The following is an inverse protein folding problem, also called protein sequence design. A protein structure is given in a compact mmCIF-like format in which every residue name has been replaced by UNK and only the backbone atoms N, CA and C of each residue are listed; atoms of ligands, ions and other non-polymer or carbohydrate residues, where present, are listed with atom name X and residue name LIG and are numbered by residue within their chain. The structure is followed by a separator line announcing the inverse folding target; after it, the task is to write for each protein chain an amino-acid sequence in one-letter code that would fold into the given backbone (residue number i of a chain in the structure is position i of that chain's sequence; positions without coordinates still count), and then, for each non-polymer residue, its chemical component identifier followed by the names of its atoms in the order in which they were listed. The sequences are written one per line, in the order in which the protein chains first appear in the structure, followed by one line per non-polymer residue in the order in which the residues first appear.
data_IF_459456550332
#
_entry.id   IF_459456550332
#
_cell.length_a   1.000
_cell.length_b   1.000
_cell.length_c   1.000
_cell.angle_alpha   90.00
_cell.angle_beta   90.00
_cell.angle_gamma   90.00
#
_symmetry.space_group_name_H-M   'P 1'
#
loop_
_entity.id
_entity.type
_entity.pdbx_description
1 polymer ?
#
# COMPACT_ATOMS: atom_id res chain seq x y z
N UNK A 1 -4.24 -14.32 -3.56
CA UNK A 1 -3.94 -14.90 -5.06
C UNK A 1 -4.89 -15.65 -5.33
N UNK A 2 -4.95 -16.73 -4.96
CA UNK A 2 -5.11 -18.43 -5.12
C UNK A 2 -7.09 -17.79 -5.05
N UNK A 3 -7.50 -17.15 -4.34
CA UNK A 3 -8.87 -17.27 -3.82
C UNK A 3 -9.51 -16.04 -4.83
N UNK A 4 -8.59 -14.87 -5.25
CA UNK A 4 -8.59 -14.02 -6.45
C UNK A 4 -8.91 -14.45 -7.22
N UNK A 5 -8.28 -15.51 -8.31
CA UNK A 5 -8.61 -15.85 -9.61
C UNK A 5 -9.42 -16.97 -9.23
N UNK A 6 -10.49 -17.42 -8.05
CA UNK A 6 -11.68 -18.24 -8.20
C UNK A 6 -12.47 -17.36 -9.01
N UNK A 7 -12.89 -16.16 -9.20
CA UNK A 7 -13.26 -15.27 -9.50
C UNK A 7 -13.51 -15.50 -11.08
N UNK A 8 -12.27 -16.23 -11.55
CA UNK A 8 -12.42 -16.19 -13.18
C UNK A 8 -12.53 -17.67 -14.21
N UNK A 9 -13.10 -17.21 -14.75
CA UNK A 9 -14.26 -18.56 -15.17
C UNK A 9 -13.42 -19.92 -15.76
N UNK A 10 -12.06 -19.01 -16.44
CA UNK A 10 -10.80 -20.16 -16.96
C UNK A 10 -10.33 -20.89 -16.03
N UNK A 11 -10.14 -20.23 -15.17
CA UNK A 11 -9.05 -20.84 -14.05
C UNK A 11 -9.75 -21.13 -12.84
N UNK A 12 -10.66 -20.76 -12.52
CA UNK A 12 -11.55 -21.12 -11.24
C UNK A 12 -11.75 -22.44 -10.82
N UNK A 13 -11.85 -23.67 -11.74
CA UNK A 13 -11.62 -25.33 -11.44
C UNK A 13 -10.24 -25.70 -10.90
N UNK A 14 -9.14 -25.13 -11.48
CA UNK A 14 -7.85 -25.69 -10.85
C UNK A 14 -7.45 -24.78 -9.93
N UNK A 15 -7.90 -23.62 -9.58
CA UNK A 15 -7.62 -22.52 -7.98
C UNK A 15 -7.97 -22.88 -7.11
N UNK A 16 -9.57 -23.57 -7.25
CA UNK A 16 -10.21 -23.85 -5.93
C UNK A 16 -9.67 -25.45 -5.75
N UNK A 17 -9.09 -26.58 -6.72
CA UNK A 17 -8.40 -27.86 -6.41
C UNK A 17 -7.14 -27.41 -5.31
N UNK A 18 -6.39 -26.49 -6.00
CA UNK A 18 -5.38 -26.21 -5.10
C UNK A 18 -5.76 -25.17 -3.70
N UNK A 19 -6.88 -24.47 -3.75
CA UNK A 19 -7.06 -24.39 -2.35
C UNK A 19 -7.64 -25.39 -1.74
N UNK A 20 -8.28 -26.18 -2.17
CA UNK A 20 -8.73 -26.89 -1.42
C UNK A 20 -7.26 -27.62 -0.69
N UNK A 21 -6.69 -28.59 -1.94
CA UNK A 21 -5.60 -29.07 -1.40
C UNK A 21 -4.57 -28.32 -0.09
N UNK A 22 -4.46 -27.33 -0.22
CA UNK A 22 -3.71 -26.57 0.91
C UNK A 22 -4.57 -25.83 1.79
N UNK A 23 -5.62 -26.09 2.20
CA UNK A 23 -6.41 -25.95 3.27
C UNK A 23 -6.54 -27.49 3.94
N UNK A 24 -6.40 -29.06 3.40
CA UNK A 24 -6.10 -29.96 3.04
C UNK A 24 -4.53 -30.23 4.52
N UNK A 25 -4.07 -29.73 3.63
CA UNK A 25 -2.60 -29.72 4.28
C UNK A 25 -2.08 -28.59 5.23
N UNK A 26 -2.58 -27.72 5.37
CA UNK A 26 -1.94 -26.35 6.34
C UNK A 26 -2.06 -26.41 8.05
N UNK A 27 -2.77 -27.80 8.04
CA UNK A 27 -3.32 -27.89 9.83
C UNK A 27 -4.31 -26.74 10.10
N UNK A 28 -4.99 -27.18 11.52
CA UNK A 28 -5.95 -26.47 12.03
C UNK A 28 -5.59 -24.94 12.19
N UNK A 29 -4.41 -24.54 13.08
CA UNK A 29 -3.87 -23.07 12.88
C UNK A 29 -3.97 -22.09 12.18
N UNK A 30 -2.96 -22.63 11.19
CA UNK A 30 -2.94 -22.04 9.52
C UNK A 30 -4.11 -21.68 9.16
N UNK A 31 -5.05 -22.29 8.85
CA UNK A 31 -6.22 -22.79 8.45
C UNK A 31 -7.15 -21.75 9.63
N UNK A 32 -7.30 -21.74 10.49
CA UNK A 32 -8.01 -20.75 11.81
C UNK A 32 -7.54 -18.89 11.51
N UNK A 33 -6.08 -18.70 11.02
CA UNK A 33 -5.85 -17.36 10.48
C UNK A 33 -6.02 -17.15 9.33
N UNK A 34 -6.35 -17.85 8.45
CA UNK A 34 -6.63 -17.65 6.92
C UNK A 34 -8.60 -17.40 7.14
N UNK A 35 -9.02 -17.70 8.10
CA UNK A 35 -10.41 -17.54 8.23
C UNK A 35 -10.97 -16.61 8.96
N UNK A 36 -10.07 -16.17 9.60
CA UNK A 36 -9.36 -14.96 10.59
C UNK A 36 -9.88 -13.82 9.46
N UNK A 37 -8.12 -13.95 8.62
CA UNK A 37 -7.85 -12.99 7.53
C UNK A 37 -9.19 -12.72 6.47
N UNK A 38 -9.68 -13.94 6.39
CA UNK A 38 -10.81 -13.61 5.44
C UNK A 38 -12.09 -13.11 5.81
N UNK A 39 -12.14 -12.98 6.97
CA UNK A 39 -13.12 -12.48 7.69
C UNK A 39 -13.20 -10.75 7.65
N UNK A 40 -11.79 -10.49 8.28
CA UNK A 40 -11.14 -8.96 8.10
C UNK A 40 -11.27 -8.47 6.89
N UNK A 41 -10.65 -8.97 5.62
CA UNK A 41 -11.07 -8.58 4.53
C UNK A 41 -12.63 -8.36 3.80
N UNK A 42 -13.89 -9.10 3.84
CA UNK A 42 -15.02 -9.09 3.97
C UNK A 42 -15.72 -7.93 4.32
N UNK A 43 -14.98 -7.64 6.03
CA UNK A 43 -15.61 -6.81 6.26
C UNK A 43 -15.07 -5.04 6.09
N UNK A 44 -13.77 -5.08 5.75
CA UNK A 44 -13.29 -4.40 5.08
C UNK A 44 -13.70 -3.56 3.76
N UNK A 45 -14.27 -4.38 3.19
CA UNK A 45 -15.17 -4.63 1.90
C UNK A 45 -16.48 -3.82 1.69
N UNK A 46 -16.98 -4.40 2.57
CA UNK A 46 -18.42 -4.42 3.06
C UNK A 46 -18.16 -2.42 3.49
N UNK A 47 -17.35 -2.62 4.62
CA UNK A 47 -17.20 -0.92 5.06
C UNK A 47 -16.90 0.04 3.71
N UNK A 48 -15.95 -0.17 3.13
CA UNK A 48 -15.41 0.66 1.77
C UNK A 48 -16.76 0.77 0.94
N UNK A 49 -17.65 -0.12 0.64
CA UNK A 49 -19.05 0.39 -0.09
C UNK A 49 -19.63 0.64 0.97
N UNK A 50 -19.68 0.87 1.86
CA UNK A 50 -20.95 1.98 2.64
C UNK A 50 -20.06 3.78 2.63
N UNK A 51 -18.93 3.62 2.91
CA UNK A 51 -18.07 5.04 2.79
C UNK A 51 -18.55 5.14 1.42
N UNK A 52 -18.01 4.75 0.76
CA UNK A 52 -18.18 5.53 -0.81
C UNK A 52 -20.00 5.44 -1.20
N UNK A 53 -21.04 5.22 -0.50
CA UNK A 53 -22.32 4.96 -0.85
C UNK A 53 -22.83 5.81 0.20
N UNK A 54 -22.11 6.40 1.56
CA UNK A 54 -22.65 7.71 2.63
C UNK A 54 -22.92 8.83 2.29
N UNK A 55 -23.15 9.44 3.02
CA UNK A 55 -23.56 11.46 2.81
C UNK A 55 -22.27 12.28 3.72
N UNK A 56 -21.86 12.79 2.47
CA UNK A 56 -20.19 13.93 2.75
C UNK A 56 -20.47 13.84 4.63
N UNK A 57 -21.40 14.23 5.02
CA UNK A 57 -21.27 14.69 6.74
C UNK A 57 -21.20 12.82 7.68
N UNK A 58 -21.38 12.30 7.34
CA UNK A 58 -21.14 10.71 7.75
C UNK A 58 -19.92 10.03 7.24
N UNK A 59 -19.62 10.58 5.63
CA UNK A 59 -17.99 10.33 5.59
C UNK A 59 -16.83 11.44 6.52
N UNK A 60 -17.34 12.27 6.38
CA UNK A 60 -16.16 12.92 7.19
C UNK A 60 -15.73 12.40 8.62
N UNK A 61 -16.58 11.38 8.71
CA UNK A 61 -16.79 10.60 10.68
C UNK A 61 -15.70 9.77 10.55
N UNK A 62 -15.19 9.01 9.16
CA UNK A 62 -14.25 7.78 8.62
C UNK A 62 -13.12 8.40 8.47
N UNK A 63 -12.04 7.31 8.22
CA UNK A 63 -10.35 7.56 8.04
C UNK A 63 -10.58 7.34 6.77
N UNK A 64 -10.16 7.94 5.38
CA UNK A 64 -10.04 7.65 4.45
C UNK A 64 -9.49 8.93 3.50
N UNK A 65 -8.61 8.61 2.19
CA UNK A 65 -8.28 9.68 1.58
C UNK A 65 -9.19 9.78 0.42
N UNK A 66 -8.91 11.09 0.13
CA UNK A 66 -9.68 12.20 -0.37
C UNK A 66 -9.69 11.93 -2.20
N UNK A 67 -9.25 10.81 -2.60
CA UNK A 67 -9.03 10.49 -3.77
C UNK A 67 -10.58 10.30 -4.68
N UNK A 68 -10.67 9.54 -6.21
CA UNK A 68 -12.03 9.25 -6.55
C UNK A 68 -12.52 8.14 -6.27
N UNK A 69 -11.58 6.89 -5.55
CA UNK A 69 -11.97 5.28 -5.46
C UNK A 69 -12.34 5.60 -3.86
N UNK A 70 -11.96 6.75 -3.22
CA UNK A 70 -12.29 6.86 -1.73
C UNK A 70 -11.19 5.47 -0.59
N UNK A 71 -9.72 5.62 -0.77
CA UNK A 71 -10.24 4.19 -0.12
C UNK A 71 -9.66 4.33 1.24
N UNK A 72 -10.05 3.13 2.23
CA UNK A 72 -9.66 3.45 4.00
C UNK A 72 -8.65 3.44 4.07
N UNK A 73 -8.33 3.88 5.36
CA UNK A 73 -7.11 4.83 5.55
C UNK A 73 -7.44 3.70 7.14
N UNK A 74 -6.17 2.98 7.43
CA UNK A 74 -6.74 1.90 8.88
C UNK A 74 -5.29 1.96 9.33
N UNK A 75 -5.46 2.14 10.66
CA UNK A 75 -3.55 1.38 11.76
C UNK A 75 -4.46 0.34 12.55
N UNK A 76 -3.88 -0.31 12.53
CA UNK A 76 -3.80 -1.62 13.23
C UNK A 76 -3.28 -1.25 14.45
N UNK A 77 -3.65 -1.65 15.49
CA UNK A 77 -2.68 -1.72 17.26
C UNK A 77 -1.84 -3.22 16.70
N UNK A 78 -0.65 -3.15 16.97
CA UNK A 78 0.03 -4.31 17.20
C UNK A 78 0.02 -5.05 17.84
N UNK A 79 -0.24 -6.53 17.72
CA UNK A 79 -0.13 -7.49 18.54
C UNK A 79 1.39 -7.82 19.95
N UNK A 80 2.31 -7.26 19.01
CA UNK A 80 3.63 -7.01 19.46
C UNK A 80 3.72 -5.75 20.46
N UNK A 81 3.63 -5.75 21.94
CA UNK A 81 3.41 -4.18 22.42
C UNK A 81 4.73 -3.10 22.36
N UNK A 82 5.45 -3.99 22.08
CA UNK A 82 6.89 -2.83 21.32
C UNK A 82 6.76 -3.12 19.92
N UNK A 83 5.86 -3.17 19.02
CA UNK A 83 5.90 -3.29 17.76
C UNK A 83 5.38 -2.03 17.15
N UNK A 84 5.57 -1.14 16.36
CA UNK A 84 4.79 0.13 15.75
C UNK A 84 3.73 -0.22 15.29
N UNK A 85 2.48 0.77 15.42
CA UNK A 85 1.33 0.53 14.41
C UNK A 85 1.38 0.13 13.14
N UNK A 86 0.55 -0.36 12.62
CA UNK A 86 0.43 -1.03 11.23
C UNK A 86 -0.73 -0.43 10.19
N UNK A 87 -0.05 0.56 9.58
CA UNK A 87 -0.63 1.62 8.50
C UNK A 87 -0.86 0.67 7.36
N UNK A 88 -2.45 0.63 6.96
CA UNK A 88 -3.02 0.02 5.86
C UNK A 88 -3.94 0.96 4.60
N UNK A 89 -3.36 0.87 4.03
CA UNK A 89 -4.61 1.70 2.85
C UNK A 89 -5.50 0.64 2.14
N UNK A 90 -6.65 0.34 2.38
CA UNK A 90 -7.44 -0.51 1.96
C UNK A 90 -8.46 0.18 0.90
N UNK A 91 -8.26 -0.84 -0.53
CA UNK A 91 -8.94 -0.06 -1.82
C UNK A 91 -9.80 -1.08 -2.31
N UNK A 92 -11.69 -0.46 -2.00
CA UNK A 92 -12.35 -1.11 -3.18
C UNK A 92 -13.07 -0.88 -4.13
N UNK A 93 -12.87 -1.17 -5.55
CA UNK A 93 -13.13 -1.62 -6.51
C UNK A 93 -11.55 -0.90 -7.42
N UNK A 94 -10.85 -1.08 -7.08
CA UNK A 94 -9.20 -1.01 -7.99
C UNK A 94 -8.95 -2.55 -7.78
N UNK A 95 -8.13 -2.98 -9.21
CA UNK A 95 -7.73 -4.08 -9.38
C UNK A 95 -6.11 -3.98 -8.99
N UNK A 96 -5.35 -4.58 -8.15
CA UNK A 96 -4.20 -4.29 -7.05
C UNK A 96 -3.76 -5.52 -8.09
N UNK A 97 -4.22 -6.40 -9.29
CA UNK A 97 -3.03 -7.16 -9.26
C UNK A 97 -1.90 -6.43 -10.26
N UNK A 98 -2.03 -5.57 -10.95
CA UNK A 98 -0.79 -4.95 -12.10
C UNK A 98 0.02 -3.85 -11.10
N UNK A 99 -0.33 -3.46 -10.06
CA UNK A 99 0.24 -3.36 -8.70
C UNK A 99 1.04 -4.09 -7.89
N UNK A 100 0.99 -5.19 -7.90
CA UNK A 100 1.18 -6.70 -7.39
C UNK A 100 2.53 -7.00 -8.36
N UNK A 101 2.43 -7.39 -9.40
CA UNK A 101 3.14 -7.93 -10.62
C UNK A 101 4.10 -6.23 -10.66
N UNK A 102 3.97 -5.32 -10.85
CA UNK A 102 4.62 -3.90 -10.84
C UNK A 102 5.76 -4.18 -9.13
N UNK A 103 5.46 -3.95 -8.79
CA UNK A 103 6.13 -4.44 -7.70
C UNK A 103 7.24 -5.45 -7.15
N UNK A 104 6.30 -6.23 -7.25
CA UNK A 104 7.51 -7.97 -7.73
C UNK A 104 8.64 -7.56 -8.64
N UNK A 105 8.22 -6.77 -9.88
CA UNK A 105 9.52 -6.55 -10.79
C UNK A 105 10.34 -5.79 -10.15
N UNK A 106 9.88 -4.36 -9.66
CA UNK A 106 10.66 -3.76 -9.13
C UNK A 106 11.56 -4.61 -7.95
N UNK A 107 11.16 -5.06 -7.30
CA UNK A 107 12.11 -6.03 -6.23
C UNK A 107 12.80 -6.98 -6.48
N UNK A 108 12.55 -7.34 -8.19
CA UNK A 108 13.84 -8.07 -8.83
C UNK A 108 14.97 -7.06 -9.19
N UNK A 109 14.22 -6.50 -9.74
CA UNK A 109 15.67 -5.11 -9.99
C UNK A 109 16.72 -4.88 -8.88
N UNK A 110 15.55 -4.15 -7.80
CA UNK A 110 16.83 -3.64 -6.48
C UNK A 110 17.64 -5.13 -6.24
N UNK A 111 17.35 -6.48 -6.13
CA UNK A 111 18.12 -7.46 -5.54
C UNK A 111 19.20 -7.60 -6.54
N UNK A 112 18.99 -6.99 -8.10
CA UNK A 112 19.75 -7.03 -9.18
C UNK A 112 20.95 -5.65 -8.81
N UNK A 113 20.42 -4.82 -8.43
CA UNK A 113 21.05 -3.78 -8.43
C UNK A 113 21.99 -3.87 -6.93
N UNK A 114 21.33 -4.48 -5.99
CA UNK A 114 22.22 -4.67 -4.64
C UNK A 114 23.35 -5.55 -4.87
N UNK A 115 23.53 -6.70 -6.23
CA UNK A 115 24.03 -7.88 -6.29
C UNK A 115 25.29 -7.32 -7.15
N UNK A 116 25.03 -5.95 -7.77
CA UNK A 116 26.27 -5.32 -8.68
C UNK A 116 26.73 -4.02 -7.22
N UNK A 117 26.22 -4.12 -6.46
CA UNK A 117 27.08 -2.78 -5.46
C UNK A 117 26.20 -1.54 -5.19
N UNK A 118 25.02 -1.23 -6.26
CA UNK A 118 24.19 -0.67 -5.73
C UNK A 118 23.22 -0.12 -5.62
N UNK A 119 23.04 0.09 -4.58
CA UNK A 119 22.14 0.54 -3.50
C UNK A 119 21.16 1.63 -3.53
N UNK A 120 20.26 1.96 -4.65
CA UNK A 120 19.24 2.59 -5.13
C UNK A 120 18.23 3.11 -3.64
N UNK A 121 18.74 2.77 -2.93
CA UNK A 121 17.48 2.88 -2.07
C UNK A 121 15.93 2.89 -2.41
N UNK A 122 15.42 2.00 -2.78
CA UNK A 122 14.08 1.52 -3.13
C UNK A 122 13.14 1.32 -2.10
N UNK A 123 12.03 2.65 -1.89
CA UNK A 123 10.83 1.90 -1.15
C UNK A 123 9.84 0.86 -1.68
N UNK A 124 9.72 0.03 -1.31
CA UNK A 124 9.56 -0.80 -1.93
C UNK A 124 7.96 -1.61 -0.92
N UNK A 125 6.66 -0.77 -0.95
CA UNK A 125 5.83 -1.47 -0.36
C UNK A 125 5.21 -2.33 -1.11
N UNK A 126 4.36 -3.02 0.38
CA UNK A 126 3.60 -4.31 0.10
C UNK A 126 2.32 -3.56 -0.67
N UNK A 127 1.79 -5.05 -1.72
CA UNK A 127 0.72 -4.64 -1.99
C UNK A 127 -0.35 -5.78 -2.21
N UNK A 128 -1.44 -6.38 -1.95
CA UNK A 128 -1.98 -7.63 -1.92
C UNK A 128 -3.53 -7.42 -2.51
N UNK A 129 -3.63 -8.07 -3.40
CA UNK A 129 -4.65 -8.53 -4.41
C UNK A 129 -5.65 -9.18 -3.11
N UNK A 130 -6.65 -8.86 -2.40
CA UNK A 130 -7.60 -9.91 -1.90
C UNK A 130 -8.80 -10.39 -2.18
N UNK A 131 -9.41 -10.09 -3.22
CA UNK A 131 -10.58 -10.39 -3.84
C UNK A 131 -10.74 -9.20 -4.96
N UNK A 132 -11.94 -9.79 -5.62
CA UNK A 132 -12.44 -9.02 -6.87
C UNK A 132 -12.19 -7.83 -7.02
N UNK A 133 -11.36 -6.84 -7.87
CA UNK A 133 -11.80 -5.28 -7.88
C UNK A 133 -11.28 -4.77 -6.06
N UNK A 134 -10.79 -5.80 -5.27
CA UNK A 134 -10.25 -4.74 -3.87
C UNK A 134 -8.79 -5.54 -3.22
N UNK A 135 -8.01 -4.64 -2.60
CA UNK A 135 -6.97 -5.02 -1.74
C UNK A 135 -6.30 -4.29 -0.85
N UNK A 136 -5.42 -5.08 -0.36
CA UNK A 136 -4.59 -3.76 0.65
C UNK A 136 -3.12 -3.33 0.27
N UNK A 137 -2.98 -2.11 0.32
CA UNK A 137 -1.56 -1.07 0.43
C UNK A 137 -0.90 -1.01 1.76
N UNK A 138 -0.07 -1.39 1.95
CA UNK A 138 0.96 -1.03 2.76
C UNK A 138 1.04 0.65 2.73
N UNK A 139 1.18 1.31 3.90
CA UNK A 139 1.24 2.68 4.26
C UNK A 139 2.39 2.95 4.65
N UNK A 140 3.51 3.65 3.41
CA UNK A 140 4.54 4.01 4.05
C UNK A 140 4.46 5.45 5.15
N UNK A 141 4.93 5.34 6.31
CA UNK A 141 4.97 6.30 7.09
C UNK A 141 5.65 7.71 6.75
N UNK A 142 4.90 8.55 7.26
CA UNK A 142 5.92 10.06 7.51
C UNK A 142 5.52 10.36 5.31
N UNK A 143 5.34 9.78 4.75
CA UNK A 143 5.14 9.65 3.30
C UNK A 143 3.88 10.87 2.88
N UNK A 144 4.37 11.68 2.12
CA UNK A 144 3.67 12.96 1.38
C UNK A 144 3.69 12.90 -0.02
N UNK A 145 2.64 13.19 -0.97
CA UNK A 145 2.62 13.17 -2.33
C UNK A 145 3.17 14.58 -2.26
N UNK A 146 3.84 14.25 -3.44
CA UNK A 146 4.54 15.88 -4.32
C UNK A 146 3.82 17.07 -4.26
N UNK A 147 2.43 16.83 -4.79
CA UNK A 147 1.28 17.70 -5.05
C UNK A 147 0.56 18.04 -3.95
N UNK A 148 0.82 17.44 -2.50
CA UNK A 148 0.52 17.81 -1.11
C UNK A 148 1.98 19.27 -1.04
N UNK A 149 2.89 18.42 -1.31
CA UNK A 149 4.32 19.23 -0.91
C UNK A 149 3.81 20.66 -1.48
N UNK A 150 3.63 20.81 -3.00
CA UNK A 150 3.35 22.10 -3.83
C UNK A 150 2.26 23.03 -3.35
N UNK A 151 0.90 22.25 -3.06
CA UNK A 151 0.10 22.90 -2.44
C UNK A 151 0.44 23.59 -0.77
N UNK A 152 1.19 23.17 -0.12
CA UNK A 152 1.93 23.51 1.03
C UNK A 152 2.63 24.98 0.49
N UNK A 153 3.37 25.32 -0.76
CA UNK A 153 3.99 26.47 -1.33
C UNK A 153 3.17 27.47 -1.95
N UNK A 154 1.57 27.12 -1.35
CA UNK A 154 0.68 28.25 -2.26
C UNK A 154 0.54 27.76 -3.58
N UNK A 155 0.95 26.78 -4.36
CA UNK A 155 0.70 27.15 -5.85
C UNK A 155 -0.28 25.99 -6.33
N UNK A 156 -1.03 26.47 -7.43
CA UNK A 156 -1.74 25.23 -7.87
C UNK A 156 -1.51 25.73 -9.15
N UNK A 157 -0.57 24.82 -9.74
CA UNK A 157 -0.05 25.32 -10.89
C UNK A 157 1.41 24.04 -11.39
N UNK A 158 2.24 24.47 -12.58
CA UNK A 158 3.01 23.49 -12.80
C UNK A 158 4.42 23.39 -11.88
N UNK A 159 4.90 22.34 -11.71
CA UNK A 159 5.83 22.17 -10.44
C UNK A 159 7.16 23.00 -10.93
N UNK A 160 7.22 23.78 -9.82
CA UNK A 160 8.81 24.36 -9.68
C UNK A 160 9.51 23.77 -8.94
N UNK A 161 10.91 23.85 -9.31
CA UNK A 161 11.88 22.91 -9.30
C UNK A 161 12.47 23.60 -7.72
N UNK A 162 12.08 24.62 -7.10
CA UNK A 162 12.58 25.08 -5.95
C UNK A 162 11.83 24.75 -4.74
N UNK A 163 10.55 23.89 -5.16
CA UNK A 163 9.53 23.65 -4.20
C UNK A 163 10.07 23.10 -3.25
N UNK A 164 10.36 21.50 -3.85
CA UNK A 164 11.07 20.01 -3.20
C UNK A 164 12.75 20.66 -2.46
N UNK A 165 13.28 21.51 -2.79
CA UNK A 165 14.12 21.94 -2.12
C UNK A 165 14.12 22.62 -0.87
N UNK A 166 12.81 23.33 -0.88
CA UNK A 166 12.83 24.26 0.23
C UNK A 166 11.88 23.45 1.24
N UNK A 167 11.35 22.64 1.04
CA UNK A 167 10.33 21.64 1.83
C UNK A 167 11.48 20.68 2.52
N UNK A 168 12.33 20.36 1.79
CA UNK A 168 13.60 19.32 2.56
C UNK A 168 14.17 20.27 3.50
N UNK A 169 14.52 21.47 3.58
CA UNK A 169 15.46 22.51 3.78
C UNK A 169 14.84 23.21 5.28
N UNK A 170 12.96 22.92 5.09
CA UNK A 170 12.37 23.20 6.12
C UNK A 170 11.82 22.32 7.12
N UNK A 171 11.99 20.74 6.87
CA UNK A 171 12.38 19.24 7.35
C UNK A 171 13.11 18.69 7.93
N UNK A 172 14.83 18.92 7.42
CA UNK A 172 15.96 19.63 7.72
C UNK A 172 16.64 19.64 8.44
N UNK A 173 16.29 20.37 9.68
CA UNK A 173 17.60 21.31 10.43
C UNK A 173 18.51 21.50 10.36
N UNK A 174 19.22 20.11 10.68
CA UNK A 174 20.98 20.03 10.58
C UNK A 174 21.36 19.92 8.71
N UNK A 175 22.67 20.45 8.58
CA UNK A 175 23.40 20.47 7.58
C UNK A 175 23.43 19.15 6.85
N UNK A 176 23.61 18.27 7.88
CA UNK A 176 24.38 16.79 7.84
C UNK A 176 23.05 15.50 7.43
N UNK A 177 21.81 15.96 8.08
CA UNK A 177 20.64 15.62 7.47
C UNK A 177 20.36 16.11 6.18
N UNK A 178 20.18 17.22 5.69
CA UNK A 178 20.10 17.69 4.26
C UNK A 178 21.21 16.84 3.57
N UNK A 179 22.03 16.92 3.63
CA UNK A 179 23.04 16.29 2.73
C UNK A 179 22.90 14.78 2.87
N UNK A 180 22.93 14.26 3.49
CA UNK A 180 22.34 12.50 3.48
C UNK A 180 20.75 12.61 2.81
N UNK A 181 19.81 13.26 2.55
CA UNK A 181 18.77 13.45 2.40
C UNK A 181 19.25 13.58 0.56
N UNK A 182 19.77 14.31 0.43
CA UNK A 182 20.38 14.86 -1.11
C UNK A 182 21.02 13.84 -1.52
N UNK A 183 22.22 13.25 -1.01
CA UNK A 183 23.24 11.97 -1.77
C UNK A 183 21.54 10.69 -1.65
N UNK A 184 20.71 10.68 -1.14
CA UNK A 184 19.73 9.60 -1.38
C UNK A 184 19.24 9.54 -2.75
N UNK A 185 18.73 11.01 -2.96
CA UNK A 185 17.77 11.46 -4.26
C UNK A 185 18.87 11.33 -5.43
N UNK A 186 19.95 11.15 -5.28
CA UNK A 186 21.10 11.20 -6.91
C UNK A 186 21.70 10.21 -6.92
N UNK A 187 21.84 9.07 -6.55
CA UNK A 187 21.55 7.26 -7.51
C UNK A 187 21.59 7.13 -8.90
N UNK A 188 21.32 8.13 -9.59
CA UNK A 188 21.01 8.21 -10.61
C UNK A 188 22.07 9.21 -11.23
N UNK A 189 23.65 8.73 -11.82
CA UNK A 189 24.08 9.60 -11.90
C UNK A 189 25.13 8.47 -13.03
#
# INVERSE_FOLDING_TARGET
LLRHAQGEACFKSWYQKLSAALQFCAGGALNDELAKEQKLVKLLGDIGEKVKSASDPQRQACSYFTSNALPLKITFINADPMGKNIGVIFKAGDDLRQDMLVLQIIQVMDNIWLQEGLDMQMIIYRCLSTGKAQGLIEMVPDAITLAKIHLHSGLIGPLKENTIKKWFSQHNHLKEDYEKVCSSGTNFK
#
